data_IF_323983642228
#
_entry.id   IF_323983642228
#
_cell.length_a   1.000
_cell.length_b   1.000
_cell.length_c   1.000
_cell.angle_alpha   90.00
_cell.angle_beta   90.00
_cell.angle_gamma   90.00
#
_symmetry.space_group_name_H-M   'P 1'
#
loop_
_entity.id
_entity.type
_entity.pdbx_description
1 polymer ?
#
# COMPACT_ATOMS: atom_id res chain seq x y z
N UNK A 1 -6.47 -38.73 -62.41
CA UNK A 1 -4.85 -38.15 -62.29
C UNK A 1 -5.28 -37.51 -60.76
N UNK A 2 -4.98 -38.79 -59.95
CA UNK A 2 -3.52 -38.94 -59.41
C UNK A 2 -3.27 -38.41 -58.22
N UNK A 3 -2.61 -37.97 -57.46
CA UNK A 3 -1.77 -37.82 -56.37
C UNK A 3 -1.83 -36.57 -55.82
N UNK A 4 -1.88 -36.16 -54.58
CA UNK A 4 -1.25 -36.92 -53.19
C UNK A 4 -1.94 -36.29 -52.05
N UNK A 5 -2.40 -37.43 -51.44
CA UNK A 5 -2.00 -37.94 -50.07
C UNK A 5 -1.31 -38.53 -49.77
N UNK A 6 -0.66 -37.80 -48.80
CA UNK A 6 0.32 -38.51 -47.91
C UNK A 6 0.79 -37.72 -46.77
N UNK A 7 0.96 -37.87 -45.37
CA UNK A 7 1.31 -37.37 -44.68
C UNK A 7 1.15 -36.23 -43.61
N UNK A 8 0.62 -36.27 -42.25
CA UNK A 8 1.02 -35.76 -41.58
C UNK A 8 0.56 -36.49 -40.14
N UNK A 9 1.14 -37.61 -40.05
CA UNK A 9 1.14 -38.43 -38.83
C UNK A 9 2.54 -37.97 -37.77
N UNK A 10 2.99 -37.03 -37.45
CA UNK A 10 3.64 -36.92 -36.08
C UNK A 10 4.37 -36.10 -35.67
N UNK A 11 3.63 -35.63 -34.77
CA UNK A 11 4.60 -35.50 -32.87
C UNK A 11 3.64 -35.16 -31.80
N UNK A 12 3.47 -36.23 -31.52
CA UNK A 12 3.06 -36.15 -30.03
C UNK A 12 4.53 -36.25 -29.37
N UNK A 13 5.36 -35.07 -29.08
CA UNK A 13 6.15 -34.58 -28.32
C UNK A 13 5.63 -34.01 -27.06
N UNK A 14 5.36 -35.29 -26.10
CA UNK A 14 5.28 -34.72 -24.70
C UNK A 14 6.87 -34.41 -24.05
N UNK A 15 6.89 -33.39 -23.92
CA UNK A 15 8.21 -32.93 -22.62
C UNK A 15 7.91 -33.85 -21.27
N UNK A 16 9.07 -34.95 -21.13
CA UNK A 16 8.81 -35.62 -20.19
C UNK A 16 9.47 -34.59 -18.63
N UNK A 17 8.31 -34.32 -17.64
CA UNK A 17 9.06 -34.01 -16.67
C UNK A 17 10.10 -35.32 -15.88
N UNK A 18 11.41 -34.45 -16.66
CA UNK A 18 12.39 -35.43 -15.75
C UNK A 18 12.73 -34.90 -14.14
N UNK A 19 12.08 -36.45 -13.47
CA UNK A 19 12.47 -36.40 -12.34
C UNK A 19 13.80 -36.47 -11.62
N UNK A 20 14.66 -36.01 -11.43
CA UNK A 20 15.95 -36.30 -11.32
C UNK A 20 15.82 -36.79 -9.81
N UNK A 21 16.50 -38.36 -9.53
CA UNK A 21 16.76 -39.06 -9.10
C UNK A 21 17.80 -38.80 -8.00
N UNK A 22 17.80 -38.76 -6.89
CA UNK A 22 18.63 -38.43 -5.76
C UNK A 22 19.57 -39.67 -6.13
N UNK A 23 21.17 -39.35 -6.77
CA UNK A 23 21.95 -40.57 -6.39
C UNK A 23 22.58 -39.97 -4.82
N UNK A 24 22.48 -41.19 -4.23
CA UNK A 24 23.91 -40.99 -2.89
C UNK A 24 24.60 -40.43 -3.46
N UNK A 25 25.46 -39.90 -2.54
CA UNK A 25 27.12 -40.12 -2.29
C UNK A 25 27.87 -40.66 -0.70
N UNK A 26 28.58 -41.34 -1.12
CA UNK A 26 29.23 -41.95 0.30
C UNK A 26 29.55 -41.30 1.11
N UNK A 27 29.36 -41.92 2.26
CA UNK A 27 29.69 -41.32 3.72
C UNK A 27 31.16 -41.93 3.64
N UNK A 28 32.29 -41.40 3.96
CA UNK A 28 33.54 -41.03 4.59
C UNK A 28 33.97 -40.15 5.04
N UNK A 29 34.18 -40.35 7.07
CA UNK A 29 35.27 -39.52 8.18
C UNK A 29 34.62 -37.93 8.34
N UNK A 30 34.31 -37.81 9.61
CA UNK A 30 35.47 -37.39 10.34
C UNK A 30 34.91 -36.04 10.95
N UNK A 31 34.63 -35.92 12.55
CA UNK A 31 35.11 -35.10 13.44
C UNK A 31 33.33 -34.21 13.94
N UNK A 32 33.20 -34.15 14.99
CA UNK A 32 32.20 -34.01 15.84
C UNK A 32 31.64 -32.88 15.53
N UNK A 33 30.39 -32.40 15.54
CA UNK A 33 29.63 -30.55 15.30
C UNK A 33 28.28 -31.50 15.93
N UNK A 34 27.43 -31.36 16.90
CA UNK A 34 26.53 -31.16 16.99
C UNK A 34 25.36 -30.28 16.04
N UNK A 35 25.18 -30.84 14.79
CA UNK A 35 24.26 -30.11 14.21
C UNK A 35 22.99 -30.59 14.35
N UNK A 36 22.17 -29.62 15.13
CA UNK A 36 20.94 -28.98 15.24
C UNK A 36 20.20 -29.65 13.65
N UNK A 37 19.79 -30.88 13.76
CA UNK A 37 19.19 -31.55 12.58
C UNK A 37 17.81 -30.35 12.71
N UNK A 38 17.82 -29.03 12.75
CA UNK A 38 16.14 -28.36 12.82
C UNK A 38 16.09 -29.37 11.16
N UNK A 39 14.62 -29.60 11.38
CA UNK A 39 13.78 -30.08 10.18
C UNK A 39 14.24 -29.09 9.31
N UNK A 40 14.56 -29.41 8.14
CA UNK A 40 14.91 -29.07 6.83
C UNK A 40 13.22 -28.81 6.36
N UNK A 41 12.22 -27.53 6.76
CA UNK A 41 11.45 -26.99 6.56
C UNK A 41 11.30 -27.41 5.14
N UNK A 42 10.41 -28.25 4.47
CA UNK A 42 10.56 -28.29 2.79
C UNK A 42 9.85 -26.52 2.34
N UNK A 43 11.17 -26.57 1.29
CA UNK A 43 11.43 -24.92 0.63
C UNK A 43 9.71 -24.85 0.07
N UNK A 44 8.77 -25.62 -0.22
CA UNK A 44 7.44 -25.32 -0.32
C UNK A 44 6.40 -24.64 1.06
N UNK A 45 6.71 -24.99 1.82
CA UNK A 45 6.06 -25.10 3.47
C UNK A 45 5.60 -23.97 3.26
N UNK A 46 6.92 -22.76 3.39
CA UNK A 46 6.72 -21.34 3.34
C UNK A 46 5.54 -20.64 2.92
N UNK A 47 6.11 -20.73 1.70
CA UNK A 47 4.45 -20.09 0.14
C UNK A 47 3.49 -20.63 0.65
N UNK A 48 3.26 -22.26 0.70
CA UNK A 48 1.93 -22.28 1.44
C UNK A 48 1.39 -22.11 1.95
N UNK A 49 2.23 -21.75 3.71
CA UNK A 49 1.62 -21.23 4.67
C UNK A 49 1.49 -19.61 4.11
N UNK A 50 2.14 -18.96 3.65
CA UNK A 50 1.97 -17.37 3.15
C UNK A 50 0.68 -17.37 2.20
N UNK A 51 0.24 -18.15 1.51
CA UNK A 51 -0.75 -18.38 0.48
C UNK A 51 -1.65 -18.84 1.03
N UNK A 52 -1.87 -19.31 2.31
CA UNK A 52 -2.64 -19.70 3.28
C UNK A 52 -3.41 -18.53 3.86
N UNK A 53 -2.39 -17.95 4.54
CA UNK A 53 -3.02 -16.65 5.38
C UNK A 53 -3.47 -15.76 4.30
N UNK A 54 -2.87 -15.95 3.18
CA UNK A 54 -3.98 -14.49 2.40
C UNK A 54 -4.67 -15.06 1.82
N UNK A 55 -5.30 -15.86 1.88
CA UNK A 55 -6.21 -16.55 1.33
C UNK A 55 -7.46 -16.60 2.43
N UNK A 56 -7.20 -16.48 3.86
CA UNK A 56 -7.90 -17.03 5.29
C UNK A 56 -7.90 -15.26 5.53
N UNK A 57 -7.01 -14.33 4.89
CA UNK A 57 -7.04 -13.18 5.27
C UNK A 57 -8.43 -12.11 4.31
N UNK A 58 -8.36 -13.07 3.16
CA UNK A 58 -9.47 -12.16 2.19
C UNK A 58 -11.07 -13.14 2.68
N UNK A 59 -11.07 -14.46 3.32
CA UNK A 59 -12.11 -14.79 4.00
C UNK A 59 -12.87 -14.13 4.92
N UNK A 60 -11.77 -13.69 5.94
CA UNK A 60 -12.11 -13.46 7.16
C UNK A 60 -12.23 -11.36 6.75
N UNK A 61 -12.01 -11.31 5.77
CA UNK A 61 -12.42 -9.55 5.25
C UNK A 61 -13.57 -9.76 4.23
N UNK A 62 -14.13 -10.79 3.96
CA UNK A 62 -15.50 -10.47 3.33
C UNK A 62 -16.48 -11.10 4.48
N UNK A 63 -16.10 -11.77 5.68
CA UNK A 63 -16.59 -12.10 6.73
C UNK A 63 -17.06 -11.28 7.75
N UNK A 64 -16.60 -10.00 8.07
CA UNK A 64 -16.38 -9.12 8.87
C UNK A 64 -16.38 -7.77 8.38
N UNK A 65 -16.57 -7.68 6.80
CA UNK A 65 -16.58 -6.19 6.32
C UNK A 65 -15.15 -5.44 6.79
N UNK A 66 -14.62 -6.12 6.97
CA UNK A 66 -13.22 -4.56 7.15
C UNK A 66 -12.03 -5.17 5.85
N UNK A 67 -11.28 -3.64 5.96
CA UNK A 67 -9.89 -3.65 4.79
C UNK A 67 -9.14 -5.32 4.98
N UNK A 68 -9.55 -5.84 4.11
CA UNK A 68 -8.40 -7.09 3.55
C UNK A 68 -6.69 -6.61 3.66
N UNK A 69 -6.31 -5.61 3.83
CA UNK A 69 -5.31 -4.75 4.02
C UNK A 69 -5.27 -5.30 5.80
N UNK A 70 -6.14 -5.04 6.58
CA UNK A 70 -6.09 -5.11 8.08
C UNK A 70 -5.50 -6.44 8.56
N UNK A 71 -6.17 -7.08 7.70
CA UNK A 71 -6.88 -8.67 7.99
C UNK A 71 -5.39 -9.26 8.05
N UNK A 72 -5.05 -9.10 6.85
CA UNK A 72 -2.98 -9.53 6.11
C UNK A 72 -2.48 -8.73 7.35
N UNK A 73 -2.20 -7.66 7.58
CA UNK A 73 -1.57 -7.27 8.82
C UNK A 73 -1.46 -8.21 10.41
N UNK A 74 -3.08 -8.12 10.52
CA UNK A 74 -3.32 -9.38 11.82
C UNK A 74 -3.51 -10.52 12.00
N UNK A 75 -3.09 -11.16 10.31
CA UNK A 75 -2.29 -12.70 10.32
C UNK A 75 -1.40 -12.55 9.95
N UNK A 76 -0.91 -11.65 9.45
CA UNK A 76 0.98 -11.24 9.74
C UNK A 76 1.57 -10.94 10.82
N UNK A 77 0.59 -10.78 12.15
CA UNK A 77 1.28 -10.84 13.67
C UNK A 77 1.24 -11.78 14.26
N UNK A 78 0.13 -12.77 14.03
CA UNK A 78 -0.17 -14.32 14.40
C UNK A 78 0.97 -15.31 13.36
N UNK A 79 1.48 -14.48 12.29
CA UNK A 79 2.19 -15.65 11.60
C UNK A 79 3.76 -15.64 12.02
N UNK A 80 4.22 -14.21 12.27
CA UNK A 80 5.44 -13.72 13.37
C UNK A 80 5.44 -14.52 14.43
N UNK A 81 4.53 -14.16 15.57
CA UNK A 81 4.78 -14.12 16.96
C UNK A 81 4.18 -15.47 17.34
N UNK A 82 3.61 -16.53 16.59
CA UNK A 82 2.75 -17.52 16.94
C UNK A 82 2.97 -18.93 16.35
N UNK A 83 3.47 -18.45 15.09
CA UNK A 83 3.94 -19.21 13.67
C UNK A 83 5.22 -19.40 13.85
N UNK A 84 5.87 -18.73 14.08
CA UNK A 84 7.40 -17.89 14.61
C UNK A 84 7.65 -18.43 12.70
N UNK A 85 7.06 -17.65 11.67
CA UNK A 85 7.37 -17.38 10.39
C UNK A 85 8.31 -16.32 10.14
N UNK A 86 9.85 -16.59 9.70
CA UNK A 86 10.44 -15.39 9.67
C UNK A 86 10.48 -14.36 7.98
N UNK A 87 11.14 -13.46 7.58
CA UNK A 87 11.06 -13.11 6.42
C UNK A 87 12.32 -13.66 5.70
N UNK A 88 11.76 -14.00 3.96
CA UNK A 88 13.33 -14.37 3.47
C UNK A 88 13.22 -13.40 2.92
N UNK A 89 14.47 -13.35 1.85
CA UNK A 89 15.09 -12.35 0.48
C UNK A 89 13.69 -12.43 -0.17
N UNK A 90 13.34 -13.33 -0.45
CA UNK A 90 11.98 -13.29 -1.72
C UNK A 90 10.92 -12.40 -0.91
N UNK A 91 9.93 -12.53 0.49
CA UNK A 91 9.41 -11.68 0.61
C UNK A 91 9.51 -10.50 0.57
N UNK A 92 11.01 -10.02 1.63
CA UNK A 92 11.25 -9.03 1.47
C UNK A 92 11.24 -8.05 0.05
N UNK A 93 11.91 -8.99 -1.08
CA UNK A 93 11.51 -8.40 -2.23
C UNK A 93 10.22 -7.83 -2.81
N UNK A 94 9.19 -9.21 -2.80
CA UNK A 94 8.07 -9.05 -2.90
C UNK A 94 6.78 -7.71 -1.94
N UNK A 95 7.41 -7.86 -0.90
CA UNK A 95 6.78 -6.89 0.34
C UNK A 95 7.76 -5.58 -0.70
N UNK A 96 8.85 -5.65 -0.65
CA UNK A 96 9.44 -4.24 -0.74
C UNK A 96 8.63 -3.86 -2.69
N UNK A 97 8.38 -4.73 -3.31
CA UNK A 97 8.01 -4.53 -4.63
C UNK A 97 6.26 -4.14 -4.80
N UNK A 98 5.71 -4.96 -3.01
CA UNK A 98 4.37 -4.60 -3.44
C UNK A 98 3.77 -3.10 -2.92
N UNK A 99 5.15 -2.44 -1.65
CA UNK A 99 4.88 -1.10 -1.59
C UNK A 99 5.09 -0.18 -3.01
N UNK A 100 5.80 -0.37 -3.47
CA UNK A 100 6.20 0.17 -4.66
C UNK A 100 4.70 0.14 -5.78
N UNK A 101 4.36 -0.96 -5.84
CA UNK A 101 2.73 -0.74 -6.47
C UNK A 101 1.71 -0.23 -5.87
N UNK A 102 1.90 -0.43 -4.85
CA UNK A 102 0.52 0.22 -4.19
C UNK A 102 0.84 1.75 -4.61
N UNK A 103 2.09 2.30 -3.92
CA UNK A 103 2.16 4.19 -4.29
C UNK A 103 1.85 4.23 -5.79
N UNK A 104 2.72 3.08 -6.88
CA UNK A 104 2.14 3.29 -8.30
C UNK A 104 0.78 3.41 -8.34
N UNK A 105 -0.17 2.61 -8.08
CA UNK A 105 -1.48 2.58 -8.02
C UNK A 105 -2.73 3.65 -7.44
N UNK A 106 -2.12 4.26 -6.18
CA UNK A 106 -2.29 5.47 -5.42
C UNK A 106 -2.27 6.71 -6.10
N UNK A 107 -1.14 6.85 -7.06
CA UNK A 107 -0.96 7.81 -7.88
C UNK A 107 -1.90 7.93 -9.26
N UNK A 108 -2.27 6.14 -9.60
CA UNK A 108 -2.52 5.98 -11.30
C UNK A 108 -4.44 6.16 -10.96
N UNK A 109 -4.65 5.88 -9.63
CA UNK A 109 -6.25 6.39 -9.05
C UNK A 109 -6.45 7.88 -9.22
N UNK A 110 -5.30 8.68 -9.00
CA UNK A 110 -6.02 9.94 -8.83
C UNK A 110 -7.08 10.94 -9.96
N UNK A 111 -8.18 10.82 -9.37
CA UNK A 111 -9.21 11.74 -10.90
C UNK A 111 -8.44 13.27 -10.75
N UNK A 112 -8.18 13.11 -11.87
CA UNK A 112 -7.23 14.88 -11.81
C UNK A 112 -8.24 15.55 -12.38
N UNK A 113 -9.67 15.56 -12.52
CA UNK A 113 -10.21 16.43 -12.96
C UNK A 113 -11.05 17.06 -11.82
N UNK A 114 -11.32 15.76 -11.25
CA UNK A 114 -12.32 16.07 -9.83
C UNK A 114 -11.49 16.84 -9.18
N UNK A 115 -10.18 16.49 -8.91
CA UNK A 115 -8.93 17.44 -8.13
C UNK A 115 -8.84 18.86 -8.49
N UNK A 116 -9.23 19.10 -10.12
CA UNK A 116 -8.63 20.43 -10.16
C UNK A 116 -10.60 21.19 -9.59
N UNK A 117 -11.43 20.94 -9.96
CA UNK A 117 -12.73 21.44 -9.68
C UNK A 117 -13.16 21.90 -8.40
N UNK A 118 -12.08 21.18 -7.13
CA UNK A 118 -12.06 21.10 -5.67
C UNK A 118 -10.88 21.51 -5.33
N UNK A 119 -9.84 22.51 -5.86
CA UNK A 119 -8.60 21.98 -5.80
C UNK A 119 -8.21 22.90 -4.25
N UNK A 120 -8.76 24.08 -3.75
CA UNK A 120 -8.76 25.25 -2.76
C UNK A 120 -9.08 24.02 -1.62
N UNK A 121 -10.11 23.68 -1.43
CA UNK A 121 -11.28 22.65 -0.13
C UNK A 121 -9.97 21.33 0.08
N UNK A 122 -9.61 20.60 -1.40
CA UNK A 122 -9.19 19.83 -0.67
C UNK A 122 -7.41 19.55 -0.76
N UNK A 123 -7.04 20.78 -0.93
CA UNK A 123 -5.44 21.10 -0.67
C UNK A 123 -5.82 21.61 0.84
N UNK A 124 -6.29 22.56 1.07
CA UNK A 124 -6.25 23.03 2.58
C UNK A 124 -6.78 22.10 3.63
N UNK A 125 -8.04 21.42 3.36
CA UNK A 125 -8.35 19.96 4.03
C UNK A 125 -7.35 19.02 4.22
N UNK A 126 -6.72 18.46 3.08
CA UNK A 126 -5.62 17.39 2.64
C UNK A 126 -4.44 17.60 3.87
N UNK A 127 -3.86 19.11 2.79
CA UNK A 127 -2.75 20.05 3.81
C UNK A 127 -2.90 19.91 5.56
N UNK A 128 -3.86 20.45 5.74
CA UNK A 128 -3.95 20.57 7.00
C UNK A 128 -3.84 19.25 8.29
N UNK A 129 -5.27 18.30 7.00
CA UNK A 129 -4.89 17.24 7.56
C UNK A 129 -3.56 16.57 7.72
N UNK A 130 -2.75 16.35 6.96
CA UNK A 130 -1.30 16.12 7.15
C UNK A 130 -0.28 16.88 8.38
N UNK A 131 -0.21 18.11 8.31
CA UNK A 131 1.20 18.87 8.33
C UNK A 131 0.28 18.87 9.88
N UNK A 132 -0.96 19.26 10.47
CA UNK A 132 -0.95 19.43 12.16
C UNK A 132 -1.04 18.02 12.68
N UNK A 133 -1.10 16.57 12.23
CA UNK A 133 -1.02 15.49 12.91
C UNK A 133 0.49 15.06 13.31
N UNK A 134 1.40 15.76 11.79
CA UNK A 134 2.64 15.50 11.38
C UNK A 134 3.48 16.15 12.83
N UNK A 135 3.31 17.57 13.19
CA UNK A 135 4.04 18.57 14.02
C UNK A 135 3.10 17.69 15.27
N UNK A 136 2.18 17.51 15.76
CA UNK A 136 1.65 17.11 16.98
C UNK A 136 2.06 15.62 17.56
N UNK A 137 2.75 14.92 16.53
CA UNK A 137 2.90 13.53 16.67
C UNK A 137 4.72 13.29 16.61
N UNK A 138 5.15 14.11 15.78
CA UNK A 138 6.66 14.30 15.99
C UNK A 138 7.10 15.42 17.24
N UNK A 139 6.31 16.41 17.71
CA UNK A 139 6.74 17.23 18.71
C UNK A 139 6.38 16.34 19.95
N UNK A 140 5.35 15.56 19.92
CA UNK A 140 5.02 14.60 21.12
C UNK A 140 6.27 13.33 21.30
N UNK A 141 6.50 12.79 20.42
CA UNK A 141 7.70 11.83 20.15
C UNK A 141 8.98 12.32 20.54
N UNK A 142 9.15 13.36 19.64
CA UNK A 142 10.74 13.66 19.80
C UNK A 142 10.96 14.63 21.35
N UNK A 143 10.09 15.45 21.90
CA UNK A 143 10.01 15.97 23.17
C UNK A 143 9.66 15.80 24.11
N UNK A 144 8.98 14.86 24.37
CA UNK A 144 7.90 14.04 25.17
C UNK A 144 8.37 12.41 25.63
N UNK A 145 7.97 11.33 24.15
CA UNK A 145 8.76 10.38 24.11
C UNK A 145 10.25 9.85 24.06
N UNK A 146 10.80 11.06 23.88
CA UNK A 146 12.89 10.65 23.88
C UNK A 146 13.02 9.92 22.23
N UNK A 147 12.19 10.04 21.46
CA UNK A 147 12.50 9.31 20.61
C UNK A 147 13.48 9.89 19.44
N UNK A 148 14.86 9.64 18.95
CA UNK A 148 15.59 10.51 18.44
C UNK A 148 15.14 10.74 17.26
N UNK A 149 15.40 11.74 16.79
CA UNK A 149 15.16 13.19 15.67
C UNK A 149 14.48 12.34 14.40
N UNK A 150 15.68 11.34 13.36
CA UNK A 150 14.91 10.47 12.45
C UNK A 150 13.70 9.84 13.14
N UNK A 151 13.79 8.87 13.90
CA UNK A 151 12.71 7.73 14.44
C UNK A 151 11.04 9.30 14.69
N UNK A 152 11.35 10.52 15.14
CA UNK A 152 10.37 10.84 15.30
C UNK A 152 9.50 12.03 14.23
N UNK A 153 10.22 11.93 13.20
CA UNK A 153 10.30 12.15 11.91
C UNK A 153 9.16 11.69 11.08
N UNK A 154 10.02 9.90 11.28
CA UNK A 154 9.22 8.67 10.80
C UNK A 154 7.93 8.63 11.46
N UNK A 155 7.86 8.91 12.97
CA UNK A 155 6.12 8.97 13.16
C UNK A 155 5.35 9.64 13.08
N UNK A 156 5.62 10.89 13.18
CA UNK A 156 5.01 12.00 12.38
C UNK A 156 4.24 11.93 11.22
N UNK A 157 5.57 11.51 10.04
CA UNK A 157 5.00 10.92 8.81
C UNK A 157 4.11 9.85 8.88
N UNK A 158 4.10 8.70 9.91
CA UNK A 158 3.35 7.71 9.46
C UNK A 158 1.92 7.80 10.28
N UNK A 159 1.88 8.52 11.39
CA UNK A 159 0.74 9.37 11.97
C UNK A 159 -0.38 10.28 11.10
N UNK A 160 0.57 11.28 10.36
CA UNK A 160 -0.47 12.30 9.32
C UNK A 160 -1.31 11.77 8.91
N UNK A 161 -1.00 10.51 7.88
CA UNK A 161 -1.70 9.79 6.77
C UNK A 161 -3.02 9.62 7.04
N UNK A 162 -3.95 9.96 5.94
CA UNK A 162 -5.22 9.28 5.60
C UNK A 162 -5.26 8.24 4.73
N UNK A 163 -5.88 7.18 4.71
CA UNK A 163 -6.80 5.99 4.15
C UNK A 163 -7.21 6.00 2.88
N UNK A 164 -6.78 6.39 1.73
CA UNK A 164 -8.12 6.49 0.79
C UNK A 164 -8.68 5.33 0.52
N UNK A 165 -7.97 4.00 0.74
CA UNK A 165 -8.48 2.71 0.64
C UNK A 165 -10.18 2.56 1.46
N UNK A 166 -9.51 2.75 2.80
CA UNK A 166 -10.89 2.64 3.73
C UNK A 166 -11.83 3.92 3.65
N UNK A 167 -11.47 5.55 3.36
CA UNK A 167 -12.59 6.40 2.37
C UNK A 167 -13.21 5.78 1.80
N UNK A 168 -12.60 5.24 0.49
CA UNK A 168 -13.10 4.99 -0.44
C UNK A 168 -13.90 3.85 -0.60
N UNK A 169 -13.60 2.65 0.21
CA UNK A 169 -14.70 1.62 0.72
C UNK A 169 -16.03 2.13 1.14
N UNK A 170 -15.94 3.34 2.49
CA UNK A 170 -17.11 3.68 3.22
C UNK A 170 -17.60 4.68 2.34
N UNK A 171 -17.44 5.57 1.31
CA UNK A 171 -17.91 5.89 0.72
C UNK A 171 -18.37 5.38 -0.88
N UNK A 172 -18.11 3.78 -1.43
CA UNK A 172 -18.76 3.17 -2.15
C UNK A 172 -20.36 2.79 -0.88
N UNK A 173 -20.14 2.29 -0.16
CA UNK A 173 -20.96 1.32 0.57
C UNK A 173 -22.32 2.69 1.43
N UNK A 174 -21.42 3.90 1.40
CA UNK A 174 -22.53 4.82 1.92
C UNK A 174 -23.63 5.51 0.99
N UNK A 175 -23.12 5.40 -0.68
CA UNK A 175 -23.35 5.96 -1.52
C UNK A 175 -23.05 7.31 -2.33
N UNK A 176 -21.68 7.63 -1.69
CA UNK A 176 -21.45 8.77 -1.58
C UNK A 176 -20.52 9.32 -2.00
N UNK A 177 -19.68 8.62 -3.05
CA UNK A 177 -18.62 8.50 -4.08
C UNK A 177 -18.87 9.76 -5.18
N UNK A 178 -19.73 9.87 -5.70
CA UNK A 178 -20.51 11.19 -6.46
C UNK A 178 -20.80 12.11 -6.00
N UNK A 179 -20.45 12.10 -4.33
CA UNK A 179 -21.80 13.24 -4.02
C UNK A 179 -19.75 14.51 -3.82
N UNK A 180 -20.35 16.04 -3.69
CA UNK A 180 -19.15 16.65 -3.00
C UNK A 180 -18.61 16.43 -1.79
N UNK A 181 -19.07 15.41 -0.83
CA UNK A 181 -18.43 15.60 0.15
C UNK A 181 -17.53 14.47 0.31
N UNK A 182 -18.19 13.13 -0.70
CA UNK A 182 -17.04 12.43 -1.11
C UNK A 182 -16.01 12.77 -2.14
N UNK A 183 -16.32 13.55 -3.11
CA UNK A 183 -15.19 13.89 -3.99
C UNK A 183 -14.25 15.21 -3.58
N UNK A 184 -14.61 15.81 -2.65
CA UNK A 184 -13.59 16.34 -1.45
C UNK A 184 -12.69 15.75 -0.94
N UNK A 185 -13.34 14.82 0.18
CA UNK A 185 -12.68 13.56 0.93
C UNK A 185 -11.48 13.06 -0.02
N UNK A 186 -12.04 12.05 -1.09
CA UNK A 186 -11.07 11.40 -2.06
C UNK A 186 -9.74 12.42 -2.53
N UNK A 187 -9.97 13.85 -2.47
CA UNK A 187 -9.57 14.74 -3.26
C UNK A 187 -8.24 14.60 -2.22
N UNK A 188 -8.77 15.44 -0.68
CA UNK A 188 -8.48 15.63 0.42
C UNK A 188 -7.18 14.15 0.95
N UNK A 189 -7.65 13.08 0.94
CA UNK A 189 -6.46 11.74 0.81
C UNK A 189 -5.72 11.77 -0.34
N UNK A 190 -5.73 12.26 -1.20
CA UNK A 190 -4.75 12.49 -1.95
C UNK A 190 -3.67 13.04 -2.06
N UNK A 191 -4.29 14.20 -1.31
CA UNK A 191 -2.97 15.46 -0.93
C UNK A 191 -2.47 15.20 0.55
N UNK A 192 -2.69 14.30 1.59
CA UNK A 192 -2.10 13.89 2.35
C UNK A 192 -1.69 12.82 1.84
N UNK A 193 -1.59 11.82 1.27
CA UNK A 193 -0.63 10.44 0.83
C UNK A 193 0.57 10.90 -0.14
N UNK A 194 0.07 12.92 -0.73
CA UNK A 194 1.30 13.21 -1.24
C UNK A 194 2.50 13.95 -0.32
N UNK A 195 1.62 14.63 0.42
CA UNK A 195 2.37 14.95 2.03
C UNK A 195 3.42 14.29 3.00
N UNK A 196 3.02 12.89 2.76
CA UNK A 196 3.64 11.85 3.17
C UNK A 196 4.49 11.37 2.18
N UNK A 197 4.75 11.24 1.38
CA UNK A 197 5.58 10.80 0.07
C UNK A 197 6.44 12.14 0.16
N UNK A 198 6.13 13.40 -0.42
CA UNK A 198 7.02 14.52 0.14
C UNK A 198 8.01 14.59 1.14
N UNK A 199 7.31 14.02 2.62
CA UNK A 199 7.46 14.02 3.95
C UNK A 199 8.74 13.34 3.50
N UNK A 200 8.90 12.01 3.32
CA UNK A 200 9.68 10.99 3.00
C UNK A 200 10.68 11.19 2.52
N UNK A 201 10.98 11.84 1.44
CA UNK A 201 11.84 11.87 0.36
C UNK A 201 12.36 13.19 0.52
N UNK A 202 11.66 13.98 1.06
CA UNK A 202 12.62 15.32 2.17
C UNK A 202 13.32 15.38 3.34
N UNK A 203 12.96 14.69 3.80
CA UNK A 203 13.77 14.13 5.15
C UNK A 203 14.76 13.37 4.74
N UNK A 204 14.55 11.97 3.99
CA UNK A 204 15.65 11.45 4.25
C UNK A 204 16.34 11.28 2.53
N UNK A 205 15.86 12.04 1.83
CA UNK A 205 17.02 12.66 1.06
C UNK A 205 18.88 12.77 1.67
N UNK A 206 19.39 11.84 0.81
CA UNK A 206 20.74 11.62 0.56
C UNK A 206 21.15 12.42 -0.42
N UNK A 207 21.33 13.78 -0.04
CA UNK A 207 22.27 14.49 -0.92
C UNK A 207 23.28 14.22 -1.83
N UNK A 208 23.43 13.69 -2.98
CA UNK A 208 24.46 13.34 -3.72
C UNK A 208 24.59 13.48 -5.37
N UNK A 209 25.40 13.09 -5.75
CA UNK A 209 25.35 13.19 -7.80
C UNK A 209 24.73 12.34 -7.99
N UNK A 210 24.91 10.84 -7.36
CA UNK A 210 23.58 9.45 -7.73
C UNK A 210 22.61 9.91 -7.65
N UNK A 211 22.14 10.34 -6.33
CA UNK A 211 20.66 11.15 -6.22
C UNK A 211 20.07 12.54 -7.11
N UNK A 212 20.81 12.84 -7.85
CA UNK A 212 20.89 14.44 -8.19
C UNK A 212 19.98 13.89 -9.65
N UNK A 213 21.21 12.41 -10.28
CA UNK A 213 20.77 11.31 -11.34
C UNK A 213 19.74 11.13 -11.18
N UNK A 214 19.36 10.45 -10.40
CA UNK A 214 18.36 9.44 -9.80
C UNK A 214 16.71 10.06 -10.41
N UNK A 215 16.69 11.43 -9.69
CA UNK A 215 15.79 12.41 -10.01
C UNK A 215 15.32 12.96 -11.04
N UNK A 216 16.77 13.13 -12.04
CA UNK A 216 16.53 13.68 -13.10
C UNK A 216 16.04 12.90 -14.07
N UNK A 217 16.43 11.64 -13.80
CA UNK A 217 15.96 10.48 -15.15
C UNK A 217 14.87 10.27 -14.42
N UNK A 218 14.40 10.22 -13.12
CA UNK A 218 13.02 9.59 -12.15
C UNK A 218 11.97 10.66 -13.09
N UNK A 219 12.74 12.44 -13.61
CA UNK A 219 11.57 13.56 -13.99
C UNK A 219 11.57 13.15 -15.47
N UNK A 220 12.60 12.64 -16.09
CA UNK A 220 12.62 12.63 -17.66
C UNK A 220 11.69 11.14 -18.05
N UNK A 221 11.56 10.44 -17.65
CA UNK A 221 11.13 9.18 -17.62
C UNK A 221 9.45 9.37 -17.24
N UNK A 222 8.68 10.49 -16.28
CA UNK A 222 7.66 10.82 -15.80
C UNK A 222 6.94 11.88 -16.93
N UNK A 223 7.98 12.83 -17.66
CA UNK A 223 7.55 13.02 -18.71
C UNK A 223 7.37 12.36 -20.16
N UNK A 224 7.95 11.90 -20.32
CA UNK A 224 7.74 10.86 -21.38
C UNK A 224 6.92 10.28 -21.06
N UNK A 225 6.90 9.75 -19.95
CA UNK A 225 5.41 8.28 -19.94
C UNK A 225 4.48 8.58 -20.58
N UNK A 226 3.27 9.41 -20.22
CA UNK A 226 2.23 9.45 -20.15
C UNK A 226 1.98 9.43 -22.65
N UNK A 227 3.23 9.72 -22.51
CA UNK A 227 3.41 9.88 -24.67
C UNK A 227 3.82 8.44 -24.92
N UNK A 228 4.54 8.21 -23.96
CA UNK A 228 5.23 6.71 -24.66
C UNK A 228 4.35 5.77 -24.42
N UNK A 229 3.14 5.86 -23.05
CA UNK A 229 2.67 4.58 -22.51
C UNK A 229 1.55 4.88 -24.01
N UNK A 230 1.15 5.68 -24.22
CA UNK A 230 -0.55 5.91 -24.86
C UNK A 230 0.14 5.44 -26.35
N UNK A 231 1.12 5.81 -26.57
CA UNK A 231 1.92 4.78 -28.34
C UNK A 231 2.29 3.62 -27.92
N UNK A 232 2.64 2.89 -26.97
CA UNK A 232 2.96 1.59 -26.78
C UNK A 232 1.34 0.42 -26.71
N UNK A 233 0.60 1.57 -25.60
CA UNK A 233 -0.51 0.55 -25.50
C UNK A 233 -1.16 0.54 -26.93
N UNK A 234 -1.67 1.75 -27.60
CA UNK A 234 -1.84 1.75 -28.92
C UNK A 234 -1.78 0.99 -30.27
N UNK A 235 -0.27 0.57 -30.06
CA UNK A 235 0.60 -0.36 -30.31
C UNK A 235 0.59 -2.14 -30.49
N UNK A 236 0.41 -2.46 -28.93
CA UNK A 236 0.98 -3.79 -28.78
C UNK A 236 -0.02 -3.64 -27.39
N UNK A 237 -1.12 -3.02 -26.79
CA UNK A 237 -2.04 -3.07 -26.16
C UNK A 237 -2.94 -4.22 -26.40
N UNK A 238 -3.91 -4.71 -25.21
CA UNK A 238 -4.96 -5.32 -25.52
C UNK A 238 -4.82 -7.19 -25.47
N UNK A 239 -3.50 -7.46 -26.00
CA UNK A 239 -3.29 -8.43 -26.24
C UNK A 239 -2.93 -9.55 -24.86
N UNK A 240 -3.70 -10.81 -24.93
CA UNK A 240 -3.50 -11.55 -23.89
C UNK A 240 -2.18 -12.15 -23.15
N UNK A 241 -0.96 -12.11 -24.38
CA UNK A 241 0.58 -11.77 -23.39
C UNK A 241 0.45 -10.63 -22.23
N UNK A 242 -0.16 -9.61 -22.22
CA UNK A 242 -0.34 -8.48 -21.77
C UNK A 242 0.77 -7.51 -21.73
N UNK A 243 1.34 -7.03 -22.61
CA UNK A 243 2.89 -6.19 -22.98
C UNK A 243 2.70 -5.13 -21.75
N UNK A 244 1.47 -4.39 -22.05
CA UNK A 244 1.16 -3.21 -20.91
C UNK A 244 1.31 -3.75 -19.77
N UNK A 245 0.97 -4.49 -19.10
CA UNK A 245 1.24 -5.11 -17.80
C UNK A 245 2.62 -4.94 -17.23
N UNK A 246 3.39 -5.74 -18.13
CA UNK A 246 4.90 -5.91 -18.66
C UNK A 246 5.87 -4.79 -18.39
N UNK A 247 5.17 -3.42 -19.37
CA UNK A 247 5.81 -2.26 -19.45
C UNK A 247 5.70 -1.73 -18.04
N UNK A 248 4.86 -1.95 -17.42
CA UNK A 248 4.62 -1.28 -16.33
C UNK A 248 5.74 -1.73 -15.08
N UNK A 249 5.80 -2.85 -15.49
CA UNK A 249 6.71 -3.54 -14.34
C UNK A 249 7.73 -3.02 -14.55
N UNK A 250 8.32 -3.35 -15.68
CA UNK A 250 9.84 -2.99 -15.96
C UNK A 250 10.06 -1.77 -15.95
N UNK A 251 9.08 -0.41 -15.91
CA UNK A 251 9.54 0.64 -15.91
C UNK A 251 9.09 0.80 -14.05
N UNK A 252 8.69 0.29 -12.92
CA UNK A 252 8.95 0.37 -11.67
C UNK A 252 9.79 -0.59 -11.07
N UNK A 253 10.45 -1.61 -12.05
CA UNK A 253 11.76 -2.15 -11.51
C UNK A 253 12.77 -0.96 -12.07
N UNK A 254 12.79 -0.86 -12.74
CA UNK A 254 13.98 0.34 -13.44
C UNK A 254 13.93 1.48 -12.56
N UNK A 255 12.99 2.19 -11.73
CA UNK A 255 12.92 3.45 -10.69
C UNK A 255 13.32 2.32 -9.51
N UNK A 256 13.35 1.54 -9.51
CA UNK A 256 13.70 0.78 -7.90
C UNK A 256 15.18 0.63 -8.06
N UNK A 257 15.55 0.14 -9.09
CA UNK A 257 16.81 -0.10 -9.18
C UNK A 257 18.09 1.24 -9.64
N UNK A 258 17.26 2.06 -9.88
CA UNK A 258 17.99 3.68 -9.75
C UNK A 258 17.79 4.42 -8.58
N UNK A 259 16.32 4.11 -7.58
CA UNK A 259 16.62 4.47 -6.50
C UNK A 259 17.59 3.31 -5.34
N UNK A 260 17.72 2.62 -5.44
CA UNK A 260 18.58 1.37 -4.88
C UNK A 260 20.08 1.93 -5.36
N UNK A 261 20.39 2.45 -6.58
CA UNK A 261 22.24 3.02 -7.11
C UNK A 261 21.96 4.32 -6.35
N UNK A 262 20.97 5.60 -6.67
CA UNK A 262 20.97 6.96 -5.81
C UNK A 262 20.74 6.82 -4.49
N UNK A 263 20.81 5.75 -3.87
CA UNK A 263 20.75 5.63 -2.03
C UNK A 263 19.42 6.72 -1.67
N UNK A 264 18.33 5.90 -2.50
CA UNK A 264 17.27 7.49 -2.68
C UNK A 264 15.85 5.87 -2.67
N UNK A 265 14.45 6.81 -2.51
CA UNK A 265 13.61 6.13 -2.42
C UNK A 265 12.73 6.30 -3.64
N UNK A 266 12.25 5.14 -3.95
CA UNK A 266 11.70 4.90 -5.24
C UNK A 266 9.81 5.73 -5.55
N UNK A 267 9.55 6.01 -3.53
CA UNK A 267 8.71 6.27 -3.38
C UNK A 267 7.52 7.75 -4.26
N UNK A 268 8.26 8.49 -4.28
CA UNK A 268 7.99 9.40 -4.63
C UNK A 268 7.99 9.79 -6.21
N UNK A 269 9.06 8.90 -7.38
CA UNK A 269 9.16 9.16 -8.26
C UNK A 269 7.85 8.02 -8.79
N UNK A 270 7.74 7.33 -8.40
CA UNK A 270 6.27 6.24 -8.54
C UNK A 270 4.98 6.64 -8.17
N UNK A 271 5.05 7.35 -7.56
CA UNK A 271 3.37 7.87 -7.13
C UNK A 271 3.47 9.04 -8.38
N UNK A 272 4.67 9.83 -8.28
CA UNK A 272 4.18 11.12 -9.39
C UNK A 272 4.17 9.82 -11.28
N UNK A 273 4.80 8.95 -11.09
CA UNK A 273 4.54 8.72 -12.32
C UNK A 273 3.07 8.38 -12.58
N UNK A 274 2.59 7.21 -11.97
CA UNK A 274 1.40 6.92 -11.37
C UNK A 274 -0.01 8.01 -11.89
N UNK A 275 0.67 9.03 -11.07
CA UNK A 275 -0.14 10.36 -11.10
C UNK A 275 -0.81 11.05 -12.62
N UNK A 276 0.60 11.18 -13.42
CA UNK A 276 0.90 10.96 -14.79
C UNK A 276 0.21 10.36 -15.67
N UNK A 277 -0.05 9.07 -15.35
CA UNK A 277 -0.74 8.24 -16.20
C UNK A 277 -2.09 8.04 -15.57
N UNK A 278 -2.61 8.71 -14.62
CA UNK A 278 -4.43 8.39 -14.10
C UNK A 278 -5.07 8.65 -15.12
N UNK A 279 -4.62 9.60 -16.13
CA UNK A 279 -5.71 9.46 -17.52
C UNK A 279 -5.92 8.21 -18.40
N UNK A 280 -4.59 7.66 -18.63
CA UNK A 280 -4.44 6.87 -19.50
C UNK A 280 -5.09 5.85 -18.91
N UNK A 281 -4.75 5.28 -17.91
CA UNK A 281 -5.63 4.60 -16.76
C UNK A 281 -7.51 4.75 -16.66
N UNK A 282 -7.92 6.09 -16.60
CA UNK A 282 -9.59 6.63 -16.62
C UNK A 282 -9.56 6.03 -18.10
N UNK A 283 -8.75 5.97 -18.99
CA UNK A 283 -9.48 5.52 -20.78
C UNK A 283 -9.81 4.41 -20.93
N UNK A 284 -8.46 3.26 -20.24
CA UNK A 284 -7.90 2.00 -20.44
C UNK A 284 -8.51 1.42 -19.05
N UNK A 285 -9.78 1.09 -18.45
CA UNK A 285 -10.46 0.50 -17.21
C UNK A 285 -9.91 -0.88 -16.98
N UNK A 286 -9.70 -1.42 -18.13
CA UNK A 286 -9.37 -2.91 -18.17
C UNK A 286 -8.00 -2.86 -17.82
N UNK A 287 -6.98 -2.32 -18.18
CA UNK A 287 -5.79 -2.73 -17.84
C UNK A 287 -5.75 -2.05 -15.85
N UNK A 288 -6.36 -0.91 -15.67
CA UNK A 288 -6.24 -0.68 -13.87
C UNK A 288 -6.77 -1.84 -13.41
N UNK A 289 -8.08 -2.16 -14.02
CA UNK A 289 -8.76 -4.00 -13.40
C UNK A 289 -7.91 -4.99 -13.54
N UNK A 290 -6.93 -4.96 -14.47
CA UNK A 290 -5.99 -6.56 -14.53
C UNK A 290 -4.62 -5.91 -13.79
N UNK A 291 -4.00 -5.02 -13.21
CA UNK A 291 -3.18 -4.68 -12.59
C UNK A 291 -3.63 -4.53 -11.04
N UNK A 292 -4.74 -3.96 -10.65
CA UNK A 292 -5.06 -4.12 -9.55
C UNK A 292 -4.89 -5.71 -9.09
N UNK A 293 -6.12 -6.18 -9.79
CA UNK A 293 -5.86 -8.01 -9.65
C UNK A 293 -4.54 -8.65 -9.28
N UNK A 294 -3.59 -8.08 -9.97
CA UNK A 294 -2.25 -8.48 -9.63
C UNK A 294 -1.53 -8.61 -8.59
N UNK A 295 -2.15 -6.72 -8.28
CA UNK A 295 -1.60 -6.05 -7.03
C UNK A 295 -1.67 -6.53 -5.88
N UNK A 296 -3.33 -6.23 -5.65
CA UNK A 296 -3.95 -7.32 -4.40
C UNK A 296 -4.42 -8.73 -4.39
N UNK A 297 -4.37 -9.45 -5.63
CA UNK A 297 -4.39 -10.84 -5.74
C UNK A 297 -2.93 -11.53 -4.87
N UNK A 298 -2.00 -11.04 -5.05
CA UNK A 298 -0.44 -11.99 -5.48
C UNK A 298 0.44 -10.88 -4.55
N UNK A 299 0.73 -9.65 -5.04
CA UNK A 299 2.28 -8.92 -4.35
C UNK A 299 2.26 -7.68 -3.37
N UNK A 300 0.77 -7.51 -2.87
CA UNK A 300 0.33 -6.48 -1.68
C UNK A 300 0.31 -6.91 -0.47
N UNK A 301 -0.54 -8.42 -0.13
CA UNK A 301 -0.38 -9.17 0.50
C UNK A 301 0.58 -9.42 1.13
N UNK A 302 1.86 -10.06 1.09
CA UNK A 302 3.24 -9.88 1.12
C UNK A 302 3.73 -8.89 2.38
N UNK A 303 3.52 -7.59 1.68
CA UNK A 303 3.85 -6.18 2.31
C UNK A 303 2.85 -6.04 3.11
N UNK A 304 1.43 -6.49 3.12
CA UNK A 304 0.81 -6.33 4.65
C UNK A 304 1.13 -7.68 5.67
N UNK A 305 1.26 -8.71 5.09
CA UNK A 305 1.69 -9.79 6.65
C UNK A 305 3.28 -9.48 6.69
N UNK A 306 3.79 -9.10 5.97
CA UNK A 306 5.56 -8.65 6.71
C UNK A 306 5.46 -7.70 7.43
N UNK A 307 4.60 -6.48 6.59
CA UNK A 307 3.95 -5.29 7.64
C UNK A 307 3.89 -6.26 9.08
N UNK A 308 3.02 -6.89 9.50
CA UNK A 308 2.02 -8.07 10.99
C UNK A 308 3.32 -8.41 11.40
N UNK A 309 4.25 -9.44 10.75
CA UNK A 309 5.01 -10.28 11.06
C UNK A 309 6.46 -9.32 11.83
N UNK A 310 6.52 -8.25 11.54
CA UNK A 310 7.34 -7.21 12.23
C UNK A 310 6.96 -6.64 13.61
N UNK A 311 5.62 -6.75 13.95
CA UNK A 311 4.66 -6.30 15.12
C UNK A 311 5.13 -7.17 16.12
N UNK A 312 5.59 -6.62 17.34
CA UNK A 312 5.52 -7.69 18.43
C UNK A 312 4.85 -7.57 19.41
N UNK A 313 4.11 -8.74 19.76
CA UNK A 313 2.85 -8.74 20.68
C UNK A 313 3.37 -8.65 21.95
N UNK A 314 4.42 -8.75 22.56
CA UNK A 314 4.80 -8.07 23.88
C UNK A 314 4.76 -6.73 23.89
N UNK A 315 5.15 -5.95 22.83
CA UNK A 315 5.55 -4.13 22.88
C UNK A 315 3.96 -3.73 22.95
N UNK A 316 2.72 -4.33 22.34
CA UNK A 316 1.72 -4.42 22.48
C UNK A 316 1.22 -3.90 23.78
N UNK A 317 1.59 -4.90 23.98
CA UNK A 317 0.92 -4.93 26.11
C UNK A 317 1.71 -3.95 26.59
N UNK A 318 3.31 -3.88 26.46
CA UNK A 318 4.00 -3.08 27.44
C UNK A 318 3.80 -1.52 26.82
N UNK A 319 3.85 -0.90 25.41
CA UNK A 319 3.59 0.09 25.20
C UNK A 319 1.73 0.26 24.78
N UNK A 320 1.31 -0.45 25.67
CA UNK A 320 -0.28 0.01 25.24
C UNK A 320 -0.43 1.55 25.79
N UNK A 321 0.28 2.40 26.71
CA UNK A 321 -0.40 3.67 27.14
C UNK A 321 0.58 4.68 25.92
N UNK A 322 1.80 4.29 25.56
CA UNK A 322 1.95 5.45 24.30
C UNK A 322 1.21 4.93 23.21
N UNK A 323 0.96 3.78 22.70
CA UNK A 323 0.04 3.84 21.59
C UNK A 323 -1.39 4.28 21.72
N UNK A 324 -2.35 4.68 22.99
CA UNK A 324 -3.18 5.56 23.34
C UNK A 324 -2.87 6.48 23.57
N UNK A 325 -1.90 7.59 23.90
CA UNK A 325 -1.78 8.60 23.60
C UNK A 325 -1.68 8.97 22.36
N UNK A 326 -0.76 8.11 21.29
CA UNK A 326 -0.40 8.52 19.88
C UNK A 326 -1.63 8.43 18.88
N UNK A 327 -2.68 7.84 19.65
CA UNK A 327 -3.77 6.93 18.50
C UNK A 327 -4.65 8.65 18.77
N UNK A 328 -4.74 9.28 20.53
CA UNK A 328 -5.50 10.81 20.75
C UNK A 328 -4.71 11.68 20.02
N UNK A 329 -3.18 11.37 19.92
CA UNK A 329 -2.71 13.18 19.66
C UNK A 329 -2.53 13.24 17.97
N UNK A 330 -3.05 11.76 17.48
CA UNK A 330 -3.61 11.31 15.85
C UNK A 330 -4.47 12.55 15.58
N UNK A 331 -5.64 11.56 16.10
CA UNK A 331 -7.24 12.02 16.14
C UNK A 331 -7.14 13.65 16.75
N UNK A 332 -6.69 13.81 17.54
CA UNK A 332 -6.66 15.46 18.06
C UNK A 332 -6.18 16.48 17.18
N UNK A 333 -4.83 16.07 16.46
CA UNK A 333 -4.27 16.83 15.15
C UNK A 333 -5.11 16.67 13.92
N UNK A 334 -5.69 15.70 13.80
CA UNK A 334 -6.84 15.85 12.64
C UNK A 334 -7.97 16.66 13.00
N UNK A 335 -8.61 16.24 14.02
CA UNK A 335 -9.89 17.72 14.40
C UNK A 335 -9.44 18.90 14.45
N UNK A 336 -7.89 19.64 14.94
CA UNK A 336 -7.32 20.46 15.19
C UNK A 336 -7.61 20.84 13.58
N UNK A 337 -7.00 20.30 12.04
CA UNK A 337 -6.55 20.37 10.90
C UNK A 337 -7.52 20.52 10.12
N UNK A 338 -8.59 19.61 10.46
CA UNK A 338 -9.54 19.27 9.73
C UNK A 338 -10.83 19.99 9.79
N UNK A 339 -11.58 19.81 11.08
CA UNK A 339 -12.19 20.12 11.41
C UNK A 339 -13.35 21.59 11.24
N UNK A 340 -12.30 22.66 11.43
CA UNK A 340 -12.37 23.72 11.26
C UNK A 340 -12.72 23.94 9.80
N UNK A 341 -11.79 23.56 8.84
CA UNK A 341 -12.46 23.67 7.71
C UNK A 341 -13.32 23.00 7.52
N UNK A 342 -13.76 21.37 7.65
CA UNK A 342 -15.15 20.60 7.20
C UNK A 342 -16.03 21.62 7.90
N UNK A 343 -16.16 22.75 8.95
CA UNK A 343 -17.44 23.09 9.33
C UNK A 343 -17.17 24.29 8.39
N UNK A 344 -16.35 24.65 7.56
CA UNK A 344 -16.31 26.06 6.69
C UNK A 344 -17.10 24.94 5.27
N UNK A 345 -16.57 24.69 4.98
CA UNK A 345 -17.11 24.12 3.21
C UNK A 345 -17.78 23.01 3.40
N UNK A 346 -18.31 22.41 4.46
CA UNK A 346 -19.32 20.98 4.24
C UNK A 346 -20.02 20.98 6.14
N UNK A 347 -20.58 21.97 6.27
CA UNK A 347 -20.63 22.62 7.89
C UNK A 347 -21.86 21.17 8.28
N UNK A 348 -22.75 20.76 7.33
CA UNK A 348 -23.73 19.45 8.06
C UNK A 348 -22.89 18.24 7.68
N UNK A 349 -21.50 18.32 7.30
CA UNK A 349 -21.18 16.58 7.56
C UNK A 349 -19.14 16.79 7.98
N UNK A 350 -19.13 17.98 9.15
CA UNK A 350 -17.50 17.79 9.46
C UNK A 350 -17.04 16.83 10.46
N UNK A 351 -17.91 16.35 11.22
CA UNK A 351 -17.61 15.44 12.27
C UNK A 351 -17.21 13.76 11.18
N UNK A 352 -18.05 14.05 10.11
CA UNK A 352 -17.86 12.46 9.79
C UNK A 352 -17.27 12.73 8.60
N UNK A 353 -16.83 13.90 8.33
CA UNK A 353 -15.35 14.15 7.44
C UNK A 353 -14.13 13.71 8.19
N UNK A 354 -14.10 14.51 9.20
CA UNK A 354 -13.38 14.91 10.24
C UNK A 354 -12.55 13.23 10.89
N UNK A 355 -13.56 12.15 10.84
CA UNK A 355 -13.67 11.00 11.32
C UNK A 355 -12.58 10.63 9.91
N UNK A 356 -13.43 10.14 9.02
CA UNK A 356 -13.13 10.01 8.05
C UNK A 356 -11.48 10.04 7.76
N UNK A 357 -10.93 11.88 7.54
CA UNK A 357 -9.79 11.90 7.51
C UNK A 357 -8.84 11.75 8.51
N UNK A 358 -9.25 11.23 10.02
CA UNK A 358 -8.34 10.56 11.01
C UNK A 358 -7.92 9.29 10.61
N UNK A 359 -8.60 8.38 9.48
CA UNK A 359 -7.88 6.96 9.23
C UNK A 359 -6.67 6.69 8.67
N UNK A 360 -5.94 6.19 9.21
CA UNK A 360 -4.52 6.10 8.30
C UNK A 360 -4.51 4.31 8.45
N UNK A 361 -3.93 3.80 7.51
CA UNK A 361 -3.42 2.37 7.07
C UNK A 361 -2.12 2.51 5.57
N UNK A 362 -2.44 2.51 4.53
CA UNK A 362 -1.38 2.30 3.74
C UNK A 362 -0.08 2.99 3.71
N UNK A 363 -0.53 4.00 3.95
CA UNK A 363 0.72 5.03 3.44
C UNK A 363 1.35 4.93 5.25
N UNK A 364 0.47 5.14 6.32
CA UNK A 364 1.43 4.60 7.51
C UNK A 364 2.12 3.86 7.61
N UNK A 365 1.66 2.66 7.22
CA UNK A 365 2.21 1.34 7.02
C UNK A 365 3.54 1.74 6.20
N UNK A 366 3.37 2.23 5.12
CA UNK A 366 4.46 2.51 4.21
C UNK A 366 5.89 3.00 5.03
N UNK A 367 5.54 4.24 5.74
CA UNK A 367 6.45 4.96 6.15
C UNK A 367 6.87 4.47 7.47
N UNK A 368 6.31 3.88 7.98
CA UNK A 368 6.77 2.65 9.18
C UNK A 368 7.18 1.72 8.79
N UNK A 369 7.47 0.89 7.80
CA UNK A 369 8.15 -0.03 7.29
C UNK A 369 9.75 0.66 6.71
N UNK A 370 9.35 1.95 6.28
CA UNK A 370 10.23 2.29 5.72
C UNK A 370 11.50 2.45 6.36
N UNK A 371 10.85 3.52 7.74
CA UNK A 371 11.66 3.70 9.26
C UNK A 371 12.42 2.18 9.62
N UNK A 372 11.86 1.45 9.54
CA UNK A 372 12.25 0.33 10.27
C UNK A 372 13.49 -0.23 9.43
N UNK A 373 12.94 -0.79 7.95
CA UNK A 373 14.29 -1.07 6.70
C UNK A 373 15.28 -0.53 7.09
N UNK A 374 15.24 0.86 6.85
CA UNK A 374 16.47 1.65 7.02
C UNK A 374 16.95 1.85 8.29
N UNK A 375 16.75 1.67 9.16
CA UNK A 375 17.03 1.79 10.67
C UNK A 375 16.99 2.48 11.29
N UNK A 376 15.52 3.39 10.89
CA UNK A 376 15.81 4.76 11.79
C UNK A 376 14.75 4.76 12.95
N UNK A 377 13.86 3.53 13.02
CA UNK A 377 13.12 3.17 14.10
C UNK A 377 13.24 1.20 14.45
N UNK A 378 13.28 1.15 15.59
CA UNK A 378 13.34 -0.17 16.40
C UNK A 378 11.69 -0.77 15.80
N UNK A 379 12.15 -2.09 15.89
CA UNK A 379 11.01 -2.79 15.69
C UNK A 379 10.01 -2.59 17.20
N UNK A 380 10.29 -2.14 18.13
CA UNK A 380 9.05 -1.87 19.31
C UNK A 380 8.55 -0.46 18.90
N UNK A 381 9.36 0.64 18.26
CA UNK A 381 8.72 1.23 17.65
C UNK A 381 7.87 1.02 16.19
N UNK A 382 8.34 0.86 15.57
CA UNK A 382 7.92 -0.01 14.09
C UNK A 382 6.24 -0.02 15.10
N UNK A 383 6.10 -1.29 15.95
CA UNK A 383 5.15 -1.89 16.38
C UNK A 383 4.24 -0.95 17.44
N UNK A 384 4.58 -0.27 17.93
CA UNK A 384 3.65 1.07 18.12
C UNK A 384 3.02 1.73 16.91
N UNK A 385 3.93 2.38 15.96
CA UNK A 385 3.24 2.99 15.08
C UNK A 385 1.92 2.70 14.02
N UNK A 386 2.26 0.82 13.87
CA UNK A 386 1.54 0.26 12.57
C UNK A 386 0.60 0.06 13.54
N UNK A 387 0.71 -0.11 15.16
CA UNK A 387 -0.51 -0.30 15.59
C UNK A 387 -1.66 0.61 16.06
N UNK A 388 -0.91 2.15 15.95
CA UNK A 388 -1.83 3.04 16.08
C UNK A 388 -2.42 3.53 14.53
N UNK A 389 -1.83 3.19 13.59
CA UNK A 389 -2.51 3.21 12.23
C UNK A 389 -3.68 1.97 11.72
N UNK A 390 -3.45 0.71 12.30
CA UNK A 390 -4.43 0.33 12.51
C UNK A 390 -5.73 0.19 13.10
N UNK A 391 -5.20 0.71 14.30
CA UNK A 391 -6.28 1.04 15.45
C UNK A 391 -7.37 2.82 14.98
N UNK A 392 -6.66 3.40 13.87
CA UNK A 392 -7.11 4.84 13.36
C UNK A 392 -7.80 4.14 11.96
N UNK A 393 -7.13 3.20 11.76
CA UNK A 393 -8.07 2.76 10.37
C UNK A 393 -9.66 1.84 10.94
N UNK A 394 -9.81 1.42 11.89
CA UNK A 394 -10.63 0.91 12.61
C UNK A 394 -12.05 1.93 13.13
N UNK A 395 -11.20 2.66 14.49
CA UNK A 395 -12.23 3.27 15.17
C UNK A 395 -13.27 4.48 14.94
N UNK A 396 -12.10 5.46 13.75
CA UNK A 396 -12.89 6.57 13.45
C UNK A 396 -14.29 6.35 12.71
N UNK A 397 -13.37 5.08 11.67
CA UNK A 397 -14.16 4.29 10.60
C UNK A 397 -15.73 4.09 11.32
N UNK A 398 -15.53 3.17 12.17
CA UNK A 398 -16.89 3.12 12.69
C UNK A 398 -17.68 3.92 13.95
N UNK A 399 -17.29 4.61 13.99
CA UNK A 399 -17.52 6.26 14.91
C UNK A 399 -18.13 6.79 14.04
N UNK A 400 -17.58 7.20 12.55
CA UNK A 400 -18.29 7.70 11.53
C UNK A 400 -19.15 7.06 10.91
N UNK A 401 -19.35 5.98 10.89
CA UNK A 401 -20.58 4.89 10.31
C UNK A 401 -21.64 5.02 11.55
N UNK A 402 -21.32 4.71 12.49
CA UNK A 402 -22.32 4.47 13.22
C UNK A 402 -23.17 5.70 13.79
N UNK A 403 -22.22 6.58 14.22
CA UNK A 403 -22.82 7.76 14.71
C UNK A 403 -23.38 9.38 13.97
N UNK A 404 -22.46 9.63 12.81
CA UNK A 404 -22.34 10.50 12.00
C UNK A 404 -22.63 10.62 10.49
N UNK A 405 -23.04 8.91 10.09
CA UNK A 405 -23.02 8.97 8.69
C UNK A 405 -24.47 10.13 7.88
N UNK A 406 -23.91 10.93 7.23
CA UNK A 406 -25.39 11.86 6.47
C UNK A 406 -26.29 10.35 5.53
N UNK A 407 -27.57 11.16 5.61
CA UNK A 407 -28.91 10.43 5.49
C UNK A 407 -28.51 10.42 3.78
N UNK A 408 -28.82 9.49 3.21
CA UNK A 408 -28.82 8.58 1.10
C UNK A 408 -29.88 10.12 0.91
N UNK A 409 -29.46 10.85 0.28
CA UNK A 409 -30.32 11.65 -0.69
C UNK A 409 -31.54 10.79 -1.51
N UNK A 410 -32.50 10.37 -1.46
CA UNK A 410 -33.56 9.27 -2.27
C UNK A 410 -33.03 9.90 -3.86
N UNK A 411 -32.46 10.49 -4.41
CA UNK A 411 -31.77 10.21 -5.46
C UNK A 411 -31.38 9.15 -6.19
N UNK A 412 -30.22 8.42 -5.83
CA UNK A 412 -29.23 7.79 -5.67
C UNK A 412 -29.81 6.08 -5.49
N UNK A 413 -31.05 6.23 -4.42
CA UNK A 413 -31.71 5.07 -4.70
C UNK A 413 -32.70 4.63 -5.90
N UNK A 414 -32.79 5.25 -6.94
CA UNK A 414 -33.65 5.16 -8.08
C UNK A 414 -32.67 4.63 -9.20
N UNK A 415 -31.20 5.02 -9.01
CA UNK A 415 -29.96 4.28 -10.13
C UNK A 415 -29.72 2.77 -10.09
N UNK A 416 -29.85 2.85 -8.31
CA UNK A 416 -29.23 1.59 -8.46
C UNK A 416 -30.16 0.09 -8.40
N UNK A 417 -31.71 0.45 -8.69
CA UNK A 417 -32.92 -0.41 -8.89
C UNK A 417 -32.83 -0.38 -10.27
N UNK A 418 -32.41 0.53 -11.29
CA UNK A 418 -32.57 0.50 -12.80
C UNK A 418 -31.45 -0.47 -13.62
N UNK A 419 -30.37 -0.88 -12.77
CA UNK A 419 -29.29 -1.58 -13.07
C UNK A 419 -29.48 -2.84 -12.27
N UNK A 420 -30.41 -3.97 -12.01
CA UNK A 420 -30.29 -4.81 -11.71
C UNK A 420 -31.95 -5.30 -12.43
N UNK A 421 -32.42 -4.69 -13.32
CA UNK A 421 -33.42 -5.18 -14.55
C UNK A 421 -32.15 -5.38 -15.66
#
# INVERSE_FOLDING_TARGET
MESAVTAVNAADDAYPITVCPLRGADATKGVGGHAHRGLRVNELYLPFALASLVLLASLLSIRFALSVAIVEIALGVIGGNLLHIHTTTWIDFLAGFGSVLLTFLAGAEVDTGLLREKLKESVLIGGLSFLLPFIAAFSYLFFVAGWGLKAAEIGGAALSTTSLAVVYAVLVETGLTSTVTGKILMAACFITDLGTVLALSVLFAKVNWWTLGFYLIGALVIVIAPRGFRWFVSRFGGRVIEPDIKLIFAVLFGIMLLAQLGNSQAVLPVFILGLALSRSFADHKDLQRKLRVIAFGIVTPFFFLKGGMNVSLSVLVTSAGLIGILFVVKVAGKFAGVYPLALKYLPKRATYVTLLMSTGLTFGTIASLYGLQAGYISKSQFSVLVTVVIATAIIPTVIAQRFFQPPVSPAVEQVSVDVGK
#
